data_IF_300366846400
#
_entry.id   IF_300366846400
#
_cell.length_a   1.000
_cell.length_b   1.000
_cell.length_c   1.000
_cell.angle_alpha   90.00
_cell.angle_beta   90.00
_cell.angle_gamma   90.00
#
_symmetry.space_group_name_H-M   'P 1'
#
loop_
_entity.id
_entity.type
_entity.pdbx_description
1 polymer ?
#
# COMPACT_ATOMS: atom_id res chain seq x y z
N UNK A 1 18.31 -2.97 -15.46
CA UNK A 1 17.73 -1.73 -15.16
C UNK A 1 16.54 -1.83 -13.94
N UNK A 2 16.74 -1.07 -13.27
CA UNK A 2 15.65 -1.33 -12.15
C UNK A 2 14.42 -0.93 -12.69
N UNK A 3 13.27 -0.96 -12.28
CA UNK A 3 12.15 -0.22 -13.00
C UNK A 3 12.22 0.81 -12.35
N UNK A 4 11.05 1.99 -12.65
CA UNK A 4 11.11 3.33 -12.43
C UNK A 4 10.51 3.26 -10.60
N UNK A 5 9.52 2.69 -10.86
CA UNK A 5 8.90 2.17 -9.22
C UNK A 5 10.03 1.79 -8.58
N UNK A 6 11.05 0.90 -8.49
CA UNK A 6 11.61 0.56 -7.44
C UNK A 6 12.52 2.15 -7.50
N UNK A 7 12.69 3.00 -8.03
CA UNK A 7 13.76 4.10 -7.77
C UNK A 7 12.62 5.08 -7.17
N UNK A 8 12.07 5.74 -7.35
CA UNK A 8 10.62 6.36 -6.74
C UNK A 8 10.18 6.13 -5.43
N UNK A 9 10.22 4.56 -5.13
CA UNK A 9 9.51 3.89 -4.18
C UNK A 9 11.02 4.16 -2.98
N UNK A 10 12.31 4.26 -3.09
CA UNK A 10 13.57 4.04 -2.50
C UNK A 10 13.47 5.67 -2.39
N UNK A 11 12.79 6.24 -2.71
CA UNK A 11 12.98 7.92 -2.81
C UNK A 11 12.61 8.97 -1.89
N UNK A 12 11.18 8.03 -2.11
CA UNK A 12 9.76 8.97 -1.34
C UNK A 12 8.81 7.73 -0.94
N UNK A 13 8.80 7.61 0.76
CA UNK A 13 7.81 7.33 0.74
C UNK A 13 6.70 6.89 1.21
N UNK A 14 5.82 6.11 0.99
CA UNK A 14 4.05 6.20 1.31
C UNK A 14 3.56 6.97 2.37
N UNK A 15 2.40 7.38 2.33
CA UNK A 15 2.03 7.75 3.62
C UNK A 15 0.41 6.95 3.79
N UNK A 16 0.53 6.51 4.87
CA UNK A 16 -0.43 5.65 5.81
C UNK A 16 -1.62 6.76 6.08
N UNK A 17 -2.79 6.99 5.61
CA UNK A 17 -3.98 7.69 6.27
C UNK A 17 -4.85 6.85 6.98
N UNK A 18 -5.28 6.98 8.26
CA UNK A 18 -5.75 6.33 9.14
C UNK A 18 -7.26 7.27 8.87
N UNK A 19 -8.17 5.78 9.38
CA UNK A 19 -9.77 6.36 9.26
C UNK A 19 -10.40 6.48 10.56
N UNK A 20 -11.84 6.08 10.73
CA UNK A 20 -12.80 5.88 11.65
C UNK A 20 -12.77 4.54 12.41
N UNK A 21 -12.44 4.11 13.19
CA UNK A 21 -11.57 4.70 14.33
C UNK A 21 -9.98 4.89 14.08
N UNK A 22 -9.52 5.35 14.50
CA UNK A 22 -7.74 5.77 13.77
C UNK A 22 -6.99 4.59 13.90
N UNK A 23 -7.41 3.40 14.46
CA UNK A 23 -6.49 1.95 14.63
C UNK A 23 -6.43 1.20 13.45
N UNK A 24 -7.74 2.04 12.30
CA UNK A 24 -7.45 1.50 11.08
C UNK A 24 -6.64 2.45 9.28
N UNK A 25 -6.10 1.61 8.81
CA UNK A 25 -5.51 2.72 7.80
C UNK A 25 -6.62 2.37 6.48
N UNK A 26 -7.30 3.55 5.78
CA UNK A 26 -8.00 3.27 5.13
C UNK A 26 -7.46 3.71 3.50
N UNK A 27 -6.71 4.55 3.39
CA UNK A 27 -5.99 4.48 2.33
C UNK A 27 -4.25 4.46 2.28
N UNK A 28 -3.77 4.39 1.38
CA UNK A 28 -2.44 4.16 1.11
C UNK A 28 -2.04 5.45 0.01
N UNK A 29 -0.94 6.44 -0.19
CA UNK A 29 -0.95 7.82 -0.81
C UNK A 29 0.82 7.13 -1.29
N UNK A 30 1.13 7.00 -2.24
CA UNK A 30 2.57 7.06 -3.02
C UNK A 30 1.96 8.69 -3.73
N UNK A 31 3.34 9.21 -3.33
CA UNK A 31 3.70 10.70 -3.35
C UNK A 31 4.39 11.08 -5.22
N UNK A 32 4.55 10.34 -5.65
CA UNK A 32 4.58 10.16 -7.55
C UNK A 32 4.58 8.86 -7.55
N UNK A 33 4.33 8.81 -9.10
CA UNK A 33 4.22 7.57 -9.78
C UNK A 33 4.82 7.83 -11.45
N UNK A 34 5.05 6.92 -12.18
CA UNK A 34 5.30 7.01 -13.77
C UNK A 34 3.42 6.85 -13.94
N UNK A 35 2.98 7.73 -15.32
CA UNK A 35 2.06 7.42 -15.63
C UNK A 35 2.21 7.34 -17.46
N UNK A 36 3.18 6.31 -17.56
CA UNK A 36 3.50 5.48 -19.04
C UNK A 36 2.49 4.76 -19.57
N UNK A 37 2.09 3.93 -18.23
CA UNK A 37 1.13 3.07 -18.18
C UNK A 37 0.23 3.18 -17.42
N UNK A 38 -1.33 2.50 -17.54
CA UNK A 38 -2.25 1.83 -16.56
C UNK A 38 -1.95 0.84 -15.74
N UNK A 39 -1.24 1.53 -14.75
CA UNK A 39 -0.70 0.37 -13.58
C UNK A 39 -1.56 -0.05 -13.01
N UNK A 40 -1.71 -1.25 -11.81
CA UNK A 40 -3.02 -1.89 -11.28
C UNK A 40 -2.14 -2.05 -9.96
N UNK A 41 -3.12 -2.26 -8.67
CA UNK A 41 -2.48 -2.54 -7.40
C UNK A 41 -3.13 -3.89 -7.24
N UNK A 42 -2.03 -4.64 -6.55
CA UNK A 42 -2.37 -6.03 -5.90
C UNK A 42 -2.37 -5.52 -3.71
N UNK A 43 -3.27 -5.58 -3.11
CA UNK A 43 -3.65 -5.45 -1.65
C UNK A 43 -3.35 -6.99 -1.13
N UNK A 44 -1.82 -7.02 -0.36
CA UNK A 44 -2.56 -7.98 0.83
C UNK A 44 -2.47 -8.01 1.92
N UNK A 45 -3.24 -8.70 3.13
CA UNK A 45 -3.40 -8.14 4.09
C UNK A 45 -3.05 -9.31 5.13
N UNK A 46 -1.89 -9.33 6.02
CA UNK A 46 -1.38 -10.52 6.56
C UNK A 46 -0.67 -11.32 4.91
N UNK A 47 -1.64 -12.74 5.62
CA UNK A 47 -1.49 -14.07 4.24
C UNK A 47 -2.73 -13.89 3.46
N UNK A 48 -3.45 -12.53 3.57
CA UNK A 48 -4.55 -12.87 2.49
C UNK A 48 -4.25 -11.84 1.44
N UNK A 49 -4.50 -12.77 0.16
CA UNK A 49 -4.51 -11.53 -0.79
C UNK A 49 -5.67 -10.83 -1.32
N UNK A 50 -6.32 -9.81 -1.25
CA UNK A 50 -7.44 -8.88 -1.35
C UNK A 50 -7.14 -9.08 -3.07
N UNK A 51 -6.36 -9.01 -3.96
CA UNK A 51 -6.75 -9.01 -5.35
C UNK A 51 -6.13 -7.60 -5.79
N UNK A 52 -6.24 -7.74 -7.31
CA UNK A 52 -5.81 -6.57 -8.13
C UNK A 52 -7.00 -5.77 -8.38
N UNK A 53 -6.81 -4.63 -8.20
CA UNK A 53 -7.51 -3.10 -9.15
C UNK A 53 -7.42 -2.61 -10.02
N UNK A 54 -7.65 -1.78 -10.62
CA UNK A 54 -7.41 -0.52 -11.46
C UNK A 54 -7.56 0.57 -10.35
N UNK A 55 -6.65 1.52 -10.78
CA UNK A 55 -6.20 2.82 -10.29
C UNK A 55 -7.03 4.38 -10.66
N UNK A 56 -7.10 4.95 -9.99
CA UNK A 56 -8.21 6.29 -9.83
C UNK A 56 -7.18 7.09 -10.94
N UNK A 57 -7.89 7.99 -11.05
CA UNK A 57 -6.75 9.25 -11.62
C UNK A 57 -6.18 9.96 -10.32
N UNK A 58 -4.90 10.47 -11.43
CA UNK A 58 -3.74 11.02 -9.81
C UNK A 58 -4.36 12.03 -9.67
N UNK A 59 -4.12 12.76 -8.09
CA UNK A 59 -4.24 13.87 -7.80
C UNK A 59 -3.46 14.84 -8.42
N UNK A 60 -3.95 15.91 -8.23
CA UNK A 60 -2.92 17.19 -9.06
C UNK A 60 -1.62 17.32 -8.73
N UNK A 61 -1.19 17.04 -7.70
CA UNK A 61 0.22 16.96 -7.08
C UNK A 61 0.66 15.49 -7.96
N UNK A 62 0.44 14.56 -8.79
CA UNK A 62 0.97 13.97 -9.08
C UNK A 62 0.96 12.26 -8.21
N UNK A 63 0.65 12.50 -7.10
CA UNK A 63 0.31 11.22 -6.14
C UNK A 63 -0.68 10.82 -7.00
N UNK A 64 -0.32 9.48 -6.30
CA UNK A 64 -1.86 8.12 -6.38
C UNK A 64 -1.96 8.01 -5.21
N UNK A 65 -3.06 7.88 -4.95
CA UNK A 65 -4.08 7.59 -3.95
C UNK A 65 -4.95 5.84 -3.93
N UNK A 66 -4.65 4.56 -3.13
CA UNK A 66 -5.17 3.54 -3.14
C UNK A 66 -6.10 3.36 -2.08
N UNK A 67 -7.26 3.31 -2.40
CA UNK A 67 -8.74 3.24 -1.30
C UNK A 67 -8.72 1.58 -0.82
N UNK A 68 -7.79 1.35 0.25
CA UNK A 68 -7.91 -0.29 0.70
C UNK A 68 -9.50 -0.10 1.65
N UNK A 69 -10.29 0.29 1.01
CA UNK A 69 -11.92 -0.11 1.62
C UNK A 69 -12.21 -0.67 0.33
N UNK A 70 -11.90 -0.47 -0.78
CA UNK A 70 -12.36 -1.30 -2.01
C UNK A 70 -11.87 -2.64 -2.31
N UNK A 71 -10.36 -2.75 -1.35
CA UNK A 71 -9.82 -4.22 -1.47
C UNK A 71 -10.78 -4.97 -0.66
N UNK A 72 -11.21 -4.04 0.59
CA UNK A 72 -11.08 -5.07 1.82
C UNK A 72 -12.78 -4.46 2.18
N UNK A 73 -14.21 -4.92 1.50
CA UNK A 73 -15.40 -4.57 1.55
C UNK A 73 -15.84 -3.47 2.25
N UNK A 74 -15.69 -2.72 1.81
CA UNK A 74 -15.97 -1.14 2.97
C UNK A 74 -14.87 -1.11 3.73
N UNK A 75 -13.89 -2.11 4.67
CA UNK A 75 -13.69 -2.03 5.76
C UNK A 75 -12.24 -1.01 5.41
N UNK A 76 -11.62 -0.23 6.34
CA UNK A 76 -10.04 0.02 6.47
C UNK A 76 -9.38 -1.84 7.43
N UNK A 77 -8.15 -1.75 7.00
CA UNK A 77 -7.42 -2.72 7.70
C UNK A 77 -6.55 -2.18 8.52
N UNK A 78 -6.83 -3.13 9.71
CA UNK A 78 -6.35 -2.47 10.90
C UNK A 78 -4.61 -2.57 11.42
N UNK A 79 -4.44 -1.58 12.02
CA UNK A 79 -2.70 -1.03 11.93
C UNK A 79 -1.73 -2.13 12.89
N UNK A 80 -2.54 -3.54 13.15
CA UNK A 80 -1.60 -4.49 14.04
C UNK A 80 -1.43 -5.50 12.69
N UNK A 81 -2.12 -5.15 11.86
CA UNK A 81 -2.38 -6.26 10.19
C UNK A 81 -0.60 -6.41 9.42
N UNK A 82 -0.04 -6.88 9.12
CA UNK A 82 1.01 -6.48 8.23
C UNK A 82 0.07 -6.03 6.78
N UNK A 83 0.55 -4.95 6.05
CA UNK A 83 0.13 -5.04 4.65
C UNK A 83 0.98 -4.56 4.07
N UNK A 84 0.84 -5.12 2.50
CA UNK A 84 1.78 -5.39 1.18
C UNK A 84 1.28 -4.17 0.03
N UNK A 85 1.28 -3.48 -0.73
CA UNK A 85 0.77 -3.06 -1.96
C UNK A 85 1.58 -3.26 -2.91
N UNK A 86 1.18 -3.79 -3.70
CA UNK A 86 2.26 -4.21 -5.13
C UNK A 86 2.00 -3.09 -6.51
N UNK A 87 2.26 -2.57 -6.80
CA UNK A 87 1.96 -2.43 -8.62
C UNK A 87 2.52 -3.45 -9.51
N UNK A 88 1.35 -3.57 -10.55
CA UNK A 88 1.58 -4.66 -11.62
C UNK A 88 1.64 -3.97 -12.65
N UNK A 89 2.27 -4.32 -12.97
CA UNK A 89 2.54 -3.52 -14.50
C UNK A 89 1.45 -4.19 -16.09
N UNK A 90 0.88 -3.93 -16.32
CA UNK A 90 0.16 -4.35 -17.42
C UNK A 90 0.45 -4.68 -18.45
N UNK A 91 1.25 -4.81 -18.94
CA UNK A 91 2.33 -5.12 -20.10
C UNK A 91 2.80 -6.78 -20.17
N UNK A 92 3.63 -7.16 -18.91
CA UNK A 92 3.95 -8.39 -18.58
C UNK A 92 3.71 -8.95 -17.26
N UNK A 93 2.75 -8.43 -16.77
CA UNK A 93 2.11 -8.54 -15.39
C UNK A 93 2.94 -8.87 -14.12
N UNK A 94 4.21 -8.19 -14.26
CA UNK A 94 5.15 -8.09 -12.59
C UNK A 94 5.04 -7.65 -12.09
N UNK A 95 4.82 -7.60 -10.86
CA UNK A 95 4.78 -7.45 -9.44
C UNK A 95 6.05 -6.18 -9.08
N UNK A 96 5.77 -5.08 -8.39
CA UNK A 96 6.61 -4.35 -7.81
C UNK A 96 6.53 -4.23 -6.30
N UNK A 97 6.71 -4.34 -5.39
CA UNK A 97 6.31 -3.99 -3.96
C UNK A 97 6.23 -2.29 -4.21
N UNK A 98 5.46 -1.70 -4.19
CA UNK A 98 5.58 -0.55 -3.62
C UNK A 98 5.07 0.71 -2.55
N UNK A 99 4.70 -0.18 -1.77
CA UNK A 99 4.18 -0.01 0.04
C UNK A 99 4.50 -0.91 0.69
N UNK A 100 4.50 -0.69 2.11
CA UNK A 100 5.07 -2.08 2.68
C UNK A 100 4.46 -1.29 4.34
N UNK A 101 3.33 -1.66 5.43
CA UNK A 101 3.10 -1.28 6.45
C UNK A 101 3.29 -2.48 7.91
N UNK A 102 4.64 -2.38 8.37
CA UNK A 102 4.78 -3.43 9.37
C UNK A 102 4.32 -3.18 10.76
N UNK A 103 3.39 -3.97 11.40
CA UNK A 103 2.86 -3.49 12.81
C UNK A 103 4.63 -3.66 13.63
N UNK A 104 4.32 -2.57 14.64
CA UNK A 104 5.22 -2.30 15.20
C UNK A 104 5.02 -3.48 16.48
N UNK A 105 5.87 -4.37 16.49
CA UNK A 105 6.18 -5.75 17.12
C UNK A 105 5.88 -5.41 18.65
N UNK A 106 5.34 -5.69 19.55
CA UNK A 106 4.76 -5.44 20.67
C UNK A 106 6.08 -6.18 21.25
N UNK A 107 6.74 -5.18 22.23
CA UNK A 107 8.13 -6.09 22.96
C UNK A 107 7.38 -6.65 24.14
N UNK A 108 7.46 -7.90 24.14
CA UNK A 108 6.48 -8.53 25.06
C UNK A 108 6.47 -8.04 26.45
N UNK A 109 5.64 -8.71 27.45
CA UNK A 109 5.31 -7.64 28.50
C UNK A 109 7.50 -8.06 29.36
N UNK A 110 8.07 -7.43 30.10
CA UNK A 110 8.80 -7.80 30.94
C UNK A 110 8.47 -8.49 32.14
N UNK A 111 8.48 -9.36 32.17
CA UNK A 111 7.86 -10.69 33.51
C UNK A 111 9.46 -9.98 34.23
N UNK A 112 8.35 -9.33 35.16
CA UNK A 112 9.28 -8.71 36.48
C UNK A 112 9.40 -9.89 37.47
N UNK A 113 10.87 -10.51 37.80
CA UNK A 113 10.90 -11.71 39.00
C UNK A 113 10.79 -11.32 39.93
#
# INVERSE_FOLDING_TARGET
MFSEWVKLVRTNSATWKRGNPKVYFDHVTLPGVPTDKAYQYRVVKGDLDLGTRPTYELNKDGSQTINLLEYNKGYGIHEETPINVFVVDPEDGMETLVAEWKPKSRRPPKTSE
#
